data_IF_665054346130
#
_entry.id   IF_665054346130
#
_cell.length_a   1.000
_cell.length_b   1.000
_cell.length_c   1.000
_cell.angle_alpha   90.00
_cell.angle_beta   90.00
_cell.angle_gamma   90.00
#
_symmetry.space_group_name_H-M   'P 1'
#
loop_
_entity.id
_entity.type
_entity.pdbx_description
1 polymer ?
#
# COMPACT_ATOMS: atom_id res chain seq x y z
N UNK A 1 -18.19 6.78 -13.92
CA UNK A 1 -18.62 6.91 -15.23
C UNK A 1 -18.96 5.06 -15.70
N UNK A 2 -17.89 4.55 -15.82
CA UNK A 2 -18.31 3.68 -16.07
C UNK A 2 -19.13 2.43 -15.41
N UNK A 3 -19.24 2.34 -14.20
CA UNK A 3 -20.39 1.12 -13.45
C UNK A 3 -22.09 1.76 -13.54
N UNK A 4 -21.71 3.38 -14.09
CA UNK A 4 -23.15 3.98 -14.40
C UNK A 4 -23.65 3.73 -15.81
N UNK A 5 -22.54 3.54 -16.79
CA UNK A 5 -23.28 3.31 -17.94
C UNK A 5 -23.76 1.70 -17.79
N UNK A 6 -22.77 0.89 -17.57
CA UNK A 6 -23.18 -0.59 -17.03
C UNK A 6 -24.15 -0.36 -16.39
N UNK A 7 -24.99 -0.40 -15.41
CA UNK A 7 -25.95 -0.46 -14.71
C UNK A 7 -27.32 0.54 -15.62
N UNK A 8 -27.00 1.34 -15.86
CA UNK A 8 -28.28 2.73 -16.26
C UNK A 8 -28.31 2.28 -18.21
N UNK A 9 -27.50 1.62 -18.96
CA UNK A 9 -28.01 1.93 -20.02
C UNK A 9 -27.47 0.20 -20.86
N UNK A 10 -28.87 -0.20 -21.75
CA UNK A 10 -28.53 -1.11 -22.72
C UNK A 10 -28.44 -0.49 -24.13
N UNK A 11 -27.24 -1.08 -24.41
CA UNK A 11 -26.44 -0.23 -25.68
C UNK A 11 -26.53 -1.79 -26.78
N UNK A 12 -26.19 -1.37 -27.66
CA UNK A 12 -26.13 -2.38 -28.64
C UNK A 12 -24.48 -2.54 -29.19
N UNK A 13 -23.64 -3.16 -28.04
CA UNK A 13 -22.19 -3.19 -27.84
C UNK A 13 -22.23 -4.42 -27.16
N UNK A 14 -21.22 -5.20 -27.65
CA UNK A 14 -20.36 -6.15 -27.03
C UNK A 14 -19.75 -6.04 -25.73
N UNK A 15 -19.16 -4.88 -25.66
CA UNK A 15 -18.12 -3.98 -24.39
C UNK A 15 -18.71 -3.00 -24.32
N UNK A 16 -18.58 -2.25 -22.66
CA UNK A 16 -19.28 -0.78 -22.50
C UNK A 16 -17.70 -0.43 -22.07
N UNK A 17 -16.50 -0.56 -23.28
CA UNK A 17 -15.72 0.81 -22.99
C UNK A 17 -16.17 1.60 -23.58
N UNK A 18 -15.51 3.11 -22.76
CA UNK A 18 -15.53 4.07 -23.77
C UNK A 18 -15.47 4.26 -25.03
N UNK A 19 -14.53 3.70 -26.01
CA UNK A 19 -14.19 4.00 -27.14
C UNK A 19 -15.51 2.89 -28.02
N UNK A 20 -16.16 1.87 -27.26
CA UNK A 20 -17.19 1.86 -28.12
C UNK A 20 -18.61 2.27 -27.66
N UNK A 21 -18.81 2.93 -26.98
CA UNK A 21 -19.73 4.06 -26.74
C UNK A 21 -19.34 5.53 -27.44
N UNK A 22 -18.36 5.85 -27.97
CA UNK A 22 -17.69 7.48 -28.69
C UNK A 22 -19.09 7.21 -29.55
N UNK A 23 -19.63 6.26 -30.72
CA UNK A 23 -20.24 6.40 -31.69
C UNK A 23 -21.45 6.79 -31.08
N UNK A 24 -22.25 6.78 -29.55
CA UNK A 24 -23.61 7.00 -29.59
C UNK A 24 -23.55 8.50 -28.92
N UNK A 25 -22.24 9.35 -28.59
CA UNK A 25 -22.43 10.42 -27.97
C UNK A 25 -21.34 11.09 -29.13
N UNK A 26 -21.42 10.53 -30.79
CA UNK A 26 -20.86 11.52 -31.30
C UNK A 26 -19.38 11.76 -31.70
N UNK A 27 -18.51 11.19 -30.86
CA UNK A 27 -17.35 11.53 -30.44
C UNK A 27 -16.40 11.10 -31.76
N UNK A 28 -15.11 11.57 -32.19
CA UNK A 28 -14.78 11.07 -32.96
C UNK A 28 -12.63 11.01 -32.96
N UNK A 29 -12.19 10.65 -32.25
CA UNK A 29 -10.59 10.49 -32.20
C UNK A 29 -9.85 11.17 -33.36
N UNK A 30 -9.03 12.03 -33.52
CA UNK A 30 -8.09 12.39 -34.58
C UNK A 30 -6.46 11.72 -34.01
N UNK A 31 -6.61 11.06 -33.21
CA UNK A 31 -5.40 10.29 -32.49
C UNK A 31 -5.31 8.49 -33.07
N UNK A 32 -4.78 8.32 -33.58
CA UNK A 32 -4.15 6.55 -34.22
C UNK A 32 -3.98 6.13 -32.65
N UNK A 33 -5.25 4.90 -32.36
CA UNK A 33 -4.84 4.40 -31.12
C UNK A 33 -4.19 3.50 -30.69
N UNK A 34 -3.67 2.87 -32.03
CA UNK A 34 -2.14 2.31 -32.13
C UNK A 34 -1.13 2.81 -32.19
N UNK A 35 -0.52 3.61 -32.77
CA UNK A 35 0.62 4.72 -32.54
C UNK A 35 0.45 5.35 -30.91
N UNK A 36 -1.03 5.81 -30.54
CA UNK A 36 -0.68 6.70 -29.29
C UNK A 36 -0.40 5.05 -28.31
N UNK A 37 -0.44 3.87 -28.20
CA UNK A 37 -0.39 2.70 -27.12
C UNK A 37 1.36 2.20 -27.37
N UNK A 38 1.84 2.26 -28.61
CA UNK A 38 3.11 2.05 -28.87
C UNK A 38 3.68 3.24 -27.98
N UNK A 39 3.23 4.87 -28.26
CA UNK A 39 3.99 5.98 -27.38
C UNK A 39 4.06 5.74 -26.20
N UNK A 40 2.73 5.16 -25.37
CA UNK A 40 3.01 5.22 -23.76
C UNK A 40 4.02 4.36 -23.51
N UNK A 41 4.07 2.68 -24.28
CA UNK A 41 5.10 2.07 -23.58
C UNK A 41 6.47 2.56 -23.68
N UNK A 42 6.59 3.19 -24.80
CA UNK A 42 7.93 4.01 -24.88
C UNK A 42 8.70 4.93 -24.23
N UNK A 43 7.34 6.01 -23.65
CA UNK A 43 7.42 6.74 -22.80
C UNK A 43 7.20 6.53 -21.09
N UNK A 44 6.47 5.63 -20.71
CA UNK A 44 6.56 4.74 -19.72
C UNK A 44 7.84 4.10 -19.21
N UNK A 45 8.68 3.49 -20.16
CA UNK A 45 9.84 2.85 -20.08
C UNK A 45 11.11 3.47 -19.93
N UNK A 46 10.89 4.82 -20.68
CA UNK A 46 11.47 5.96 -20.59
C UNK A 46 11.90 6.53 -19.33
N UNK A 47 10.43 6.46 -18.53
CA UNK A 47 10.17 6.87 -17.15
C UNK A 47 11.01 5.96 -16.16
N UNK A 48 10.99 5.08 -16.55
CA UNK A 48 11.52 3.94 -15.41
C UNK A 48 12.65 3.92 -15.66
N UNK A 49 13.49 4.08 -16.61
CA UNK A 49 14.93 4.49 -17.00
C UNK A 49 15.30 5.28 -16.57
N UNK A 50 15.11 6.64 -16.40
CA UNK A 50 15.25 7.78 -15.58
C UNK A 50 16.04 8.11 -17.39
N UNK A 51 15.63 8.15 -18.66
CA UNK A 51 16.22 8.19 -19.87
C UNK A 51 15.39 8.64 -20.67
N UNK A 52 14.42 10.18 -20.22
CA UNK A 52 13.71 11.21 -21.03
C UNK A 52 14.54 12.26 -21.39
N UNK A 53 14.92 12.21 -22.96
CA UNK A 53 14.94 12.88 -23.76
C UNK A 53 14.46 13.26 -24.75
N UNK A 54 15.18 14.60 -25.55
CA UNK A 54 14.41 15.07 -26.30
C UNK A 54 14.22 14.10 -28.04
N UNK A 55 14.50 12.87 -27.84
CA UNK A 55 14.07 11.94 -29.25
C UNK A 55 12.63 11.44 -28.72
N UNK A 56 12.05 11.54 -27.39
CA UNK A 56 10.97 10.96 -27.03
C UNK A 56 10.06 11.96 -27.04
N UNK A 57 10.23 13.72 -27.57
CA UNK A 57 9.28 14.50 -27.73
C UNK A 57 7.93 14.38 -28.31
N UNK A 58 8.27 13.46 -29.56
CA UNK A 58 6.76 13.52 -30.64
C UNK A 58 6.38 12.29 -29.74
N UNK A 59 6.96 11.01 -29.03
CA UNK A 59 6.00 10.40 -28.36
C UNK A 59 5.50 11.03 -27.06
N UNK A 60 6.05 11.83 -26.61
CA UNK A 60 5.30 12.63 -25.44
C UNK A 60 3.96 13.59 -25.93
N UNK A 61 4.03 13.99 -27.15
CA UNK A 61 2.85 14.60 -27.84
C UNK A 61 1.78 13.26 -28.21
N UNK A 62 2.10 12.60 -28.64
CA UNK A 62 1.30 11.88 -28.85
C UNK A 62 0.42 11.30 -27.33
N UNK A 63 1.46 10.89 -26.55
CA UNK A 63 0.41 10.52 -25.28
C UNK A 63 -0.19 11.76 -24.52
N UNK A 64 0.38 12.89 -24.52
CA UNK A 64 -0.80 13.79 -24.27
C UNK A 64 -1.99 14.18 -24.68
N UNK A 65 -1.72 13.92 -26.36
CA UNK A 65 -2.56 14.46 -27.28
C UNK A 65 -3.88 13.44 -26.70
N UNK A 66 -3.75 11.90 -26.59
CA UNK A 66 -4.09 10.97 -26.27
C UNK A 66 -4.90 10.68 -25.23
N UNK A 67 -4.35 11.30 -24.13
CA UNK A 67 -4.85 11.50 -22.53
C UNK A 67 -5.57 12.74 -22.76
N UNK A 68 -5.36 13.64 -23.65
CA UNK A 68 -6.64 15.36 -23.71
C UNK A 68 -8.42 14.76 -24.61
N UNK A 69 -7.91 13.70 -25.34
CA UNK A 69 -8.92 12.85 -26.26
C UNK A 69 -9.61 11.96 -25.30
N UNK A 70 -9.03 11.38 -24.19
CA UNK A 70 -9.65 10.41 -23.32
C UNK A 70 -10.28 11.54 -22.33
N UNK A 71 -9.91 12.84 -21.73
CA UNK A 71 -10.61 13.56 -20.82
C UNK A 71 -11.82 14.19 -21.59
N UNK A 72 -11.61 14.56 -23.00
CA UNK A 72 -12.36 15.38 -23.70
C UNK A 72 -13.68 14.34 -23.69
N UNK A 73 -13.32 13.08 -24.50
CA UNK A 73 -14.38 11.77 -24.40
C UNK A 73 -15.39 11.21 -23.40
N UNK A 74 -14.10 11.41 -21.79
CA UNK A 74 -15.52 11.20 -20.75
C UNK A 74 -16.43 12.28 -20.56
N UNK A 75 -16.26 13.13 -20.46
CA UNK A 75 -17.02 14.64 -20.35
C UNK A 75 -17.87 14.77 -21.45
N UNK A 76 -17.73 14.00 -22.77
CA UNK A 76 -18.84 14.42 -23.89
C UNK A 76 -19.93 12.86 -23.26
N UNK A 77 -19.16 11.91 -22.56
CA UNK A 77 -20.10 10.58 -22.68
C UNK A 77 -20.54 11.46 -21.56
N UNK A 78 -20.39 11.83 -20.12
CA UNK A 78 -21.29 12.30 -18.94
C UNK A 78 -22.11 13.61 -19.38
N UNK A 79 -21.56 14.78 -20.61
CA UNK A 79 -23.10 15.37 -20.87
C UNK A 79 -24.02 14.24 -21.81
N UNK A 80 -23.75 13.47 -22.38
CA UNK A 80 -24.71 12.65 -23.21
C UNK A 80 -25.78 11.42 -22.18
N UNK A 81 -25.20 11.30 -20.73
CA UNK A 81 -25.97 10.54 -20.05
C UNK A 81 -26.62 11.44 -19.47
N UNK A 82 -26.52 12.48 -19.29
CA UNK A 82 -27.32 14.15 -18.42
C UNK A 82 -28.13 13.96 -19.28
N UNK A 83 -28.50 14.26 -20.79
CA UNK A 83 -29.23 14.30 -21.59
C UNK A 83 -30.15 13.35 -21.46
N UNK A 84 -29.84 12.34 -21.75
CA UNK A 84 -30.75 10.64 -21.42
C UNK A 84 -31.24 11.05 -19.99
N UNK A 85 -30.85 10.78 -19.29
CA UNK A 85 -31.20 11.04 -17.78
C UNK A 85 -32.54 12.37 -17.80
N UNK A 86 -32.76 13.53 -18.62
CA UNK A 86 -33.42 14.31 -18.68
C UNK A 86 -34.50 14.24 -19.59
N UNK A 87 -34.54 13.28 -20.92
CA UNK A 87 -35.21 12.53 -21.35
C UNK A 87 -36.42 12.04 -20.36
N UNK A 88 -35.57 11.16 -19.98
CA UNK A 88 -36.72 10.09 -18.97
C UNK A 88 -37.24 10.71 -17.54
N UNK A 89 -36.71 11.54 -16.78
CA UNK A 89 -37.20 12.61 -16.46
C UNK A 89 -38.55 13.20 -16.93
N UNK A 90 -38.21 13.37 -17.77
CA UNK A 90 -39.36 14.51 -18.68
C UNK A 90 -40.59 14.02 -19.30
N UNK A 91 -40.42 12.17 -19.29
CA UNK A 91 -40.90 11.12 -19.53
C UNK A 91 -42.00 10.91 -18.01
N UNK A 92 -41.38 11.47 -17.10
CA UNK A 92 -42.15 11.21 -15.75
C UNK A 92 -41.85 10.08 -14.65
N UNK A 93 -40.51 9.56 -14.78
CA UNK A 93 -39.86 8.73 -14.22
C UNK A 93 -38.84 10.01 -13.30
N UNK A 94 -38.81 8.93 -12.10
CA UNK A 94 -38.14 9.38 -11.23
C UNK A 94 -36.57 8.99 -10.94
N UNK A 95 -35.26 9.84 -11.31
CA UNK A 95 -33.89 9.34 -11.65
C UNK A 95 -33.18 10.67 -10.45
N UNK A 96 -33.36 10.29 -9.53
CA UNK A 96 -32.64 11.65 -8.35
C UNK A 96 -31.30 11.20 -8.90
N UNK A 97 -30.24 12.13 -8.74
CA UNK A 97 -29.13 11.79 -7.75
C UNK A 97 -28.49 11.46 -6.85
N UNK A 98 -27.68 10.31 -6.98
CA UNK A 98 -27.34 9.62 -5.45
C UNK A 98 -26.87 10.67 -4.55
N UNK A 99 -27.45 11.03 -3.35
CA UNK A 99 -26.70 12.27 -2.22
C UNK A 99 -25.81 11.64 -2.56
N UNK A 100 -24.51 11.82 -2.30
CA UNK A 100 -23.47 11.09 -1.57
C UNK A 100 -23.98 11.00 0.41
N UNK A 101 -23.91 10.06 0.58
CA UNK A 101 -24.01 10.41 1.63
C UNK A 101 -23.37 10.95 2.56
N UNK A 102 -23.59 11.76 3.72
CA UNK A 102 -23.07 12.45 4.72
C UNK A 102 -22.14 11.94 5.73
N UNK A 103 -20.99 11.05 5.02
CA UNK A 103 -20.17 10.02 5.47
C UNK A 103 -19.15 11.16 6.28
N UNK A 104 -19.43 12.18 6.92
CA UNK A 104 -18.67 12.57 7.78
C UNK A 104 -17.57 11.96 8.40
N UNK A 105 -16.33 11.91 7.75
CA UNK A 105 -15.26 11.39 8.32
C UNK A 105 -14.70 11.67 9.71
N UNK A 106 -15.35 10.15 10.40
CA UNK A 106 -15.00 10.59 12.29
C UNK A 106 -14.20 11.50 12.98
N UNK A 107 -14.65 12.27 13.56
CA UNK A 107 -14.09 13.43 14.45
C UNK A 107 -12.56 13.03 14.56
N UNK A 108 -11.96 11.94 14.90
CA UNK A 108 -10.70 11.22 14.75
C UNK A 108 -10.07 11.27 13.54
N UNK A 109 -10.82 11.22 12.55
CA UNK A 109 -10.16 11.10 11.02
C UNK A 109 -9.98 12.75 10.41
N UNK A 110 -10.81 13.70 11.16
CA UNK A 110 -10.81 14.94 10.55
C UNK A 110 -9.17 15.15 11.22
N UNK A 111 -9.73 15.18 13.08
CA UNK A 111 -8.56 15.76 13.52
C UNK A 111 -7.10 15.46 13.15
N UNK A 112 -6.93 13.97 12.38
CA UNK A 112 -5.64 13.31 12.16
C UNK A 112 -5.66 14.45 10.61
N UNK A 113 -6.05 14.62 9.83
CA UNK A 113 -6.10 15.24 8.41
C UNK A 113 -6.09 16.57 8.41
N UNK A 114 -6.19 17.32 9.29
CA UNK A 114 -5.84 18.75 10.21
C UNK A 114 -4.72 18.39 10.78
N UNK A 115 -3.99 17.80 11.53
CA UNK A 115 -2.60 17.35 11.95
C UNK A 115 -1.67 17.07 10.88
N UNK A 116 -2.12 16.56 10.16
CA UNK A 116 -0.94 16.13 8.61
C UNK A 116 -1.20 17.50 7.77
N UNK A 117 -1.76 17.88 7.83
CA UNK A 117 -1.77 19.54 7.19
C UNK A 117 -0.98 20.34 7.72
N UNK A 118 -1.14 20.47 8.75
CA UNK A 118 -0.50 21.59 9.77
C UNK A 118 0.85 21.39 9.42
N UNK A 119 1.86 19.87 9.85
CA UNK A 119 2.81 19.63 9.71
C UNK A 119 3.06 19.29 8.25
N UNK A 120 2.38 19.09 7.05
CA UNK A 120 2.56 19.34 5.75
C UNK A 120 3.32 20.98 5.41
N UNK A 121 2.12 21.47 5.52
CA UNK A 121 2.62 23.17 5.38
C UNK A 121 3.02 23.54 6.14
N UNK A 122 3.75 23.68 7.27
CA UNK A 122 4.77 24.16 8.32
C UNK A 122 6.16 23.92 7.57
N UNK A 123 6.01 22.43 7.22
CA UNK A 123 7.32 21.96 6.71
C UNK A 123 7.74 22.52 5.20
N UNK A 124 6.84 23.12 4.54
CA UNK A 124 6.76 23.70 3.16
C UNK A 124 6.89 25.67 3.28
N UNK A 125 6.40 25.83 4.37
CA UNK A 125 7.20 27.21 4.90
C UNK A 125 8.38 27.69 4.24
N UNK A 126 8.49 28.57 3.15
CA UNK A 126 9.80 29.12 2.71
C UNK A 126 10.81 27.74 1.57
N UNK A 127 9.51 27.32 0.98
CA UNK A 127 10.84 25.78 0.79
C UNK A 127 10.08 26.29 -0.82
N UNK A 128 10.99 26.34 -2.17
CA UNK A 128 10.85 27.11 -3.63
C UNK A 128 10.16 25.96 -4.14
N UNK A 129 9.60 26.10 -5.10
CA UNK A 129 8.91 24.66 -6.03
C UNK A 129 9.83 24.53 -6.85
N UNK A 130 10.68 25.10 -7.17
CA UNK A 130 11.79 24.45 -8.36
C UNK A 130 13.19 24.25 -7.29
N UNK A 131 13.14 22.33 -7.59
CA UNK A 131 14.35 21.65 -6.95
C UNK A 131 15.65 22.72 -6.67
N UNK A 132 16.10 23.07 -8.02
CA UNK A 132 17.75 24.01 -8.05
C UNK A 132 17.40 25.55 -6.90
N UNK A 133 16.29 25.58 -6.82
CA UNK A 133 16.85 26.93 -5.93
C UNK A 133 16.69 26.34 -4.57
N UNK A 134 16.22 24.53 -3.78
CA UNK A 134 16.24 24.62 -2.35
C UNK A 134 17.83 24.26 -2.03
N UNK A 135 17.60 24.84 -0.57
CA UNK A 135 19.38 24.45 0.36
C UNK A 135 18.85 22.81 0.59
N UNK A 136 19.84 22.18 1.34
CA UNK A 136 20.07 20.82 1.09
C UNK A 136 19.16 21.21 2.43
N UNK A 137 18.12 21.28 3.90
CA UNK A 137 17.43 21.81 4.69
C UNK A 137 16.01 21.61 3.69
N UNK A 138 15.67 22.81 2.88
CA UNK A 138 14.65 22.77 2.59
C UNK A 138 14.46 22.14 1.16
N UNK A 139 15.20 20.90 0.79
CA UNK A 139 15.44 19.96 -0.13
C UNK A 139 14.62 18.86 0.84
N UNK A 140 15.00 18.86 2.30
CA UNK A 140 14.67 17.85 3.33
C UNK A 140 13.52 17.95 4.14
N UNK A 141 13.18 19.00 4.17
CA UNK A 141 11.31 19.10 4.56
C UNK A 141 10.75 19.03 3.36
N UNK A 142 11.31 19.23 2.32
CA UNK A 142 9.93 18.85 1.30
C UNK A 142 9.89 17.60 1.12
N UNK A 143 11.16 17.25 1.38
CA UNK A 143 11.10 15.15 1.20
C UNK A 143 10.00 15.02 2.16
N UNK A 144 10.16 15.62 3.49
CA UNK A 144 9.71 14.79 4.58
C UNK A 144 7.83 15.40 5.02
N UNK A 145 7.70 16.68 4.22
CA UNK A 145 6.49 16.76 3.84
C UNK A 145 5.49 16.22 3.46
N UNK A 146 6.06 15.60 2.01
CA UNK A 146 5.57 14.42 1.50
C UNK A 146 5.15 13.60 1.72
N UNK A 147 5.96 13.06 2.84
CA UNK A 147 5.79 12.01 3.88
C UNK A 147 4.59 11.96 4.88
N UNK A 148 4.18 13.08 5.09
CA UNK A 148 3.55 12.93 6.18
C UNK A 148 1.87 12.28 5.93
N UNK A 149 1.66 12.37 4.15
CA UNK A 149 0.07 11.75 3.95
C UNK A 149 0.25 10.56 3.61
N UNK A 150 1.79 9.89 3.63
CA UNK A 150 1.61 8.58 2.88
C UNK A 150 0.80 7.27 3.44
N UNK A 151 1.23 7.14 4.48
CA UNK A 151 0.12 6.28 5.24
C UNK A 151 -0.91 6.47 4.87
N UNK A 152 -1.65 7.68 5.21
CA UNK A 152 -3.15 7.92 5.04
C UNK A 152 -3.78 7.44 3.88
N UNK A 153 -2.79 8.06 2.60
CA UNK A 153 -3.05 7.65 1.09
C UNK A 153 -3.31 6.47 0.96
N UNK A 154 -1.91 5.40 1.47
CA UNK A 154 -1.97 3.89 0.89
C UNK A 154 -3.00 3.06 1.35
N UNK A 155 -3.71 4.03 3.02
CA UNK A 155 -4.76 3.51 3.91
C UNK A 155 -5.73 3.76 2.84
N UNK A 156 -6.41 4.43 2.32
CA UNK A 156 -7.28 5.22 1.16
C UNK A 156 -7.53 3.75 0.52
N UNK A 157 -6.33 2.96 -0.06
CA UNK A 157 -6.63 1.94 -1.26
C UNK A 157 -7.13 0.63 -0.61
N UNK A 158 -6.70 0.16 0.22
CA UNK A 158 -7.24 -0.59 1.51
C UNK A 158 -8.63 -0.52 1.81
N UNK A 159 -9.02 0.46 2.22
CA UNK A 159 -10.28 1.03 2.10
C UNK A 159 -11.72 1.17 1.30
N UNK A 160 -10.95 1.49 0.21
CA UNK A 160 -11.88 1.83 -1.64
C UNK A 160 -11.96 0.46 -1.67
N UNK A 161 -10.93 -0.33 -2.06
CA UNK A 161 -11.08 -1.94 -2.23
C UNK A 161 -12.02 -2.52 -1.12
N UNK A 162 -12.09 -2.44 0.16
CA UNK A 162 -13.36 -3.28 0.95
C UNK A 162 -15.05 -2.58 0.83
N UNK A 163 -15.12 -0.74 0.39
CA UNK A 163 -16.16 -0.60 0.53
C UNK A 163 -16.73 -0.70 -1.00
N UNK A 164 -16.08 -0.99 -1.61
CA UNK A 164 -16.42 -1.67 -3.40
C UNK A 164 -16.86 -2.95 -3.30
N UNK A 165 -16.65 -3.46 -1.93
CA UNK A 165 -17.22 -4.84 -2.07
C UNK A 165 -18.01 -5.09 -1.09
N UNK A 166 -18.48 -3.98 -0.29
CA UNK A 166 -19.09 -3.63 0.66
C UNK A 166 -20.38 -3.53 -0.26
N UNK A 167 -20.35 -2.62 -1.06
CA UNK A 167 -21.50 -1.69 -2.26
C UNK A 167 -21.66 -2.88 -3.26
N UNK A 168 -21.19 -4.28 -3.16
CA UNK A 168 -21.87 -4.88 -4.30
C UNK A 168 -23.13 -5.65 -3.94
N UNK A 169 -23.85 -6.24 -5.23
CA UNK A 169 -25.35 -6.49 -4.07
C UNK A 169 -25.21 -8.52 -3.68
N UNK A 170 -25.79 -8.72 -3.13
CA UNK A 170 -25.82 -10.37 -3.05
C UNK A 170 -25.32 -11.31 -4.05
N UNK A 171 -25.99 -11.07 -5.23
CA UNK A 171 -25.57 -12.18 -5.72
C UNK A 171 -23.96 -11.91 -6.31
N UNK A 172 -23.98 -10.67 -6.64
CA UNK A 172 -21.83 -10.59 -7.19
C UNK A 172 -21.33 -11.13 -5.99
N UNK A 173 -21.69 -11.31 -4.90
CA UNK A 173 -20.48 -11.78 -4.03
C UNK A 173 -19.92 -13.03 -4.34
N UNK A 174 -20.40 -14.10 -5.37
CA UNK A 174 -19.97 -15.14 -5.56
C UNK A 174 -19.24 -15.02 -6.43
N UNK A 175 -18.92 -14.19 -7.22
CA UNK A 175 -17.72 -14.02 -8.05
C UNK A 175 -16.40 -12.74 -7.87
N UNK A 176 -16.79 -12.38 -6.06
CA UNK A 176 -15.67 -11.36 -5.84
C UNK A 176 -14.91 -12.83 -4.66
N UNK A 177 -13.61 -12.82 -4.93
CA UNK A 177 -12.23 -13.75 -4.28
C UNK A 177 -12.02 -13.18 -3.11
N UNK A 178 -12.97 -11.39 -2.18
CA UNK A 178 -12.78 -11.43 -1.16
C UNK A 178 -14.03 -11.67 -0.36
N UNK A 179 -15.01 -11.76 -0.55
CA UNK A 179 -15.81 -12.61 0.04
C UNK A 179 -16.44 -13.97 0.35
N UNK A 180 -16.97 -14.41 1.08
CA UNK A 180 -17.65 -15.94 1.29
C UNK A 180 -18.95 -15.93 1.38
N UNK A 181 -19.66 -16.35 0.42
CA UNK A 181 -21.25 -16.34 0.12
C UNK A 181 -21.66 -17.82 0.46
N UNK A 182 -23.18 -17.74 0.77
CA UNK A 182 -23.21 -19.13 0.66
C UNK A 182 -23.33 -19.91 2.40
N UNK A 183 -23.16 -19.08 3.38
CA UNK A 183 -22.43 -19.36 4.54
C UNK A 183 -23.57 -20.55 5.23
N UNK A 184 -23.30 -21.96 5.97
CA UNK A 184 -24.17 -22.68 6.56
C UNK A 184 -23.09 -23.41 7.87
N UNK A 185 -23.52 -22.90 8.66
CA UNK A 185 -23.25 -23.28 10.02
C UNK A 185 -23.12 -24.75 10.29
N UNK A 186 -22.08 -25.75 10.38
CA UNK A 186 -21.93 -26.83 10.91
C UNK A 186 -21.70 -27.19 11.88
N UNK A 187 -20.89 -26.89 12.29
CA UNK A 187 -20.20 -26.97 14.15
C UNK A 187 -19.93 -26.35 14.67
N UNK A 188 -19.51 -26.52 16.15
CA UNK A 188 -18.78 -25.32 17.22
C UNK A 188 -17.16 -26.48 17.19
N UNK A 189 -16.66 -26.00 16.98
CA UNK A 189 -15.42 -26.85 17.25
C UNK A 189 -15.00 -26.51 18.67
N UNK A 190 -14.61 -25.29 19.41
CA UNK A 190 -14.49 -24.44 20.57
C UNK A 190 -15.43 -24.02 21.17
N UNK A 191 -16.19 -24.16 22.39
CA UNK A 191 -16.86 -23.46 23.31
C UNK A 191 -16.04 -22.25 23.88
N UNK A 192 -16.43 -21.27 23.62
CA UNK A 192 -16.06 -20.23 24.80
C UNK A 192 -16.59 -18.64 24.10
N UNK A 193 -16.53 -17.80 25.40
CA UNK A 193 -16.79 -16.50 24.70
C UNK A 193 -17.00 -15.87 23.44
N UNK A 194 -15.69 -16.30 23.23
CA UNK A 194 -15.53 -15.91 21.64
C UNK A 194 -15.03 -17.36 20.75
N UNK A 195 -16.11 -17.83 20.52
CA UNK A 195 -16.30 -19.39 20.06
C UNK A 195 -15.52 -19.40 18.79
N UNK A 196 -15.57 -21.14 18.30
CA UNK A 196 -14.55 -21.23 17.46
C UNK A 196 -15.69 -22.27 16.46
N UNK A 197 -16.10 -22.05 15.40
CA UNK A 197 -17.22 -22.06 14.34
C UNK A 197 -16.54 -22.42 13.09
N UNK A 198 -17.34 -23.78 12.69
CA UNK A 198 -16.95 -24.59 11.63
C UNK A 198 -18.17 -23.71 10.67
N UNK A 199 -17.93 -23.55 9.53
CA UNK A 199 -19.14 -23.21 8.00
C UNK A 199 -18.82 -23.98 7.16
N UNK A 200 -19.80 -24.03 6.17
CA UNK A 200 -19.25 -24.64 5.23
C UNK A 200 -20.07 -23.80 4.00
N UNK A 201 -19.38 -23.75 2.75
CA UNK A 201 -19.57 -22.78 1.74
C UNK A 201 -19.95 -23.38 0.34
N UNK A 202 -20.69 -22.87 -0.66
CA UNK A 202 -20.33 -23.81 -1.98
C UNK A 202 -19.19 -23.42 -2.70
N UNK A 203 -18.77 -24.34 -3.84
CA UNK A 203 -17.91 -23.64 -5.16
C UNK A 203 -17.83 -22.43 -5.14
N UNK A 204 -17.11 -21.82 -4.96
CA UNK A 204 -16.64 -20.41 -5.09
C UNK A 204 -14.85 -20.13 -5.13
N UNK A 205 -14.52 -18.92 -6.05
CA UNK A 205 -13.04 -18.43 -5.97
C UNK A 205 -12.96 -17.76 -4.74
N UNK A 206 -12.08 -17.89 -3.87
CA UNK A 206 -11.94 -17.26 -2.70
C UNK A 206 -10.39 -17.48 -2.34
N UNK A 207 -9.87 -16.01 -2.23
CA UNK A 207 -8.01 -15.91 -1.52
C UNK A 207 -8.54 -15.36 -0.13
N UNK A 208 -8.81 -16.43 1.11
CA UNK A 208 -9.08 -16.45 2.19
C UNK A 208 -7.66 -17.09 3.23
N UNK A 209 -7.07 -16.20 3.51
CA UNK A 209 -6.14 -16.55 4.66
C UNK A 209 -6.26 -16.68 6.04
N UNK A 210 -5.41 -17.68 7.00
CA UNK A 210 -5.68 -17.37 8.04
C UNK A 210 -5.12 -16.05 8.88
N UNK A 211 -5.85 -15.83 9.94
CA UNK A 211 -6.11 -14.64 10.31
C UNK A 211 -6.20 -13.28 9.44
N UNK A 212 -6.98 -13.57 8.63
CA UNK A 212 -7.63 -12.69 7.89
C UNK A 212 -9.41 -12.01 8.86
N UNK A 213 -9.10 -10.76 8.82
CA UNK A 213 -10.51 -10.24 9.45
C UNK A 213 -11.58 -10.25 8.51
N UNK A 214 -12.18 -10.48 9.54
CA UNK A 214 -14.19 -11.09 8.67
C UNK A 214 -14.97 -10.00 8.97
N UNK A 215 -15.90 -9.13 8.03
CA UNK A 215 -17.15 -8.48 8.01
C UNK A 215 -17.85 -8.53 7.42
N UNK A 216 -19.03 -8.56 8.44
CA UNK A 216 -20.36 -8.69 7.32
C UNK A 216 -20.98 -8.01 6.27
N UNK A 217 -22.11 -7.90 6.16
CA UNK A 217 -22.69 -7.21 4.83
C UNK A 217 -23.09 -6.11 5.23
N UNK A 218 -23.09 -5.74 6.78
CA UNK A 218 -23.50 -4.00 7.10
C UNK A 218 -22.35 -3.29 7.64
N UNK A 219 -21.06 -4.16 7.39
CA UNK A 219 -19.51 -3.24 7.40
C UNK A 219 -19.44 -3.38 8.76
N UNK A 220 -19.75 -4.05 9.74
CA UNK A 220 -19.58 -4.52 11.19
C UNK A 220 -18.39 -5.74 11.41
N UNK A 221 -17.34 -5.23 12.48
CA UNK A 221 -16.49 -6.46 12.57
C UNK A 221 -16.96 -8.02 13.10
N UNK A 222 -17.23 -9.00 12.21
CA UNK A 222 -17.19 -10.29 12.67
C UNK A 222 -16.18 -11.51 13.45
N UNK A 223 -15.42 -11.13 13.05
CA UNK A 223 -14.09 -12.06 13.73
C UNK A 223 -13.03 -12.38 12.53
N UNK A 224 -12.61 -13.74 12.77
CA UNK A 224 -11.18 -14.16 11.83
C UNK A 224 -11.24 -15.28 11.64
N UNK A 225 -10.81 -15.53 10.34
CA UNK A 225 -10.46 -16.90 9.94
C UNK A 225 -9.26 -17.57 10.77
N UNK A 226 -9.93 -18.72 11.25
CA UNK A 226 -8.37 -19.62 11.84
C UNK A 226 -7.85 -20.27 11.03
N UNK A 227 -9.33 -21.18 10.30
CA UNK A 227 -8.64 -22.17 9.51
C UNK A 227 -9.44 -22.19 7.87
N UNK A 228 -8.91 -22.64 6.66
CA UNK A 228 -9.61 -23.25 6.02
C UNK A 228 -9.39 -24.00 4.91
N UNK A 229 -10.11 -24.56 4.07
CA UNK A 229 -10.07 -25.76 3.41
C UNK A 229 -11.54 -26.11 2.35
N UNK A 230 -10.42 -25.76 0.81
CA UNK A 230 -10.75 -25.07 -0.20
C UNK A 230 -11.44 -26.78 -1.20
N UNK A 231 -10.97 -28.24 -0.56
CA UNK A 231 -11.17 -28.69 -0.79
C UNK A 231 -12.73 -29.96 -0.18
N UNK A 232 -12.97 -29.64 1.11
CA UNK A 232 -13.73 -30.03 1.57
C UNK A 232 -15.17 -28.51 1.93
N UNK A 233 -14.59 -27.40 1.00
CA UNK A 233 -15.67 -26.09 0.93
C UNK A 233 -15.58 -25.66 2.63
N UNK A 234 -15.13 -25.92 3.68
CA UNK A 234 -14.85 -25.28 4.73
C UNK A 234 -14.44 -24.43 5.03
N UNK A 235 -14.76 -23.76 6.48
CA UNK A 235 -14.13 -22.38 7.05
C UNK A 235 -14.21 -21.88 8.29
N UNK A 236 -13.05 -22.43 8.96
CA UNK A 236 -13.43 -22.22 10.56
C UNK A 236 -13.13 -20.76 11.12
N UNK A 237 -13.99 -20.18 11.69
CA UNK A 237 -14.41 -19.05 12.19
C UNK A 237 -13.99 -18.57 13.79
N UNK A 238 -12.80 -17.84 14.30
CA UNK A 238 -13.32 -17.73 15.31
C UNK A 238 -13.95 -16.15 15.62
N UNK A 239 -14.79 -16.21 15.78
CA UNK A 239 -15.85 -15.19 16.34
C UNK A 239 -15.35 -14.38 17.48
N UNK A 240 -16.60 -13.16 17.76
CA UNK A 240 -16.01 -12.52 18.78
C UNK A 240 -17.08 -12.82 19.56
N UNK A 241 -16.94 -11.96 20.90
CA UNK A 241 -18.44 -11.87 22.20
C UNK A 241 -19.15 -11.96 21.46
N UNK A 242 -20.11 -10.68 20.95
CA UNK A 242 -21.10 -10.08 20.30
C UNK A 242 -21.54 -10.92 19.26
N UNK A 243 -20.64 -11.64 18.36
CA UNK A 243 -21.25 -12.32 17.42
C UNK A 243 -21.68 -13.95 17.30
N UNK A 244 -21.07 -14.30 18.75
CA UNK A 244 -20.94 -15.77 19.14
C UNK A 244 -21.84 -16.33 18.44
N UNK A 245 -23.61 -15.93 18.54
CA UNK A 245 -24.41 -16.59 18.12
C UNK A 245 -24.98 -16.15 17.02
N UNK A 246 -24.50 -15.27 16.02
CA UNK A 246 -24.35 -15.12 14.66
C UNK A 246 -24.31 -15.60 13.90
N UNK A 247 -25.09 -16.45 12.98
CA UNK A 247 -24.55 -17.24 11.48
C UNK A 247 -25.01 -16.50 10.18
N UNK A 248 -24.11 -15.78 9.89
CA UNK A 248 -24.53 -15.01 8.32
C UNK A 248 -24.19 -15.74 7.18
N UNK A 249 -25.12 -15.26 5.69
CA UNK A 249 -24.89 -16.12 4.68
C UNK A 249 -23.77 -15.81 4.17
N UNK A 250 -23.57 -14.04 3.85
CA UNK A 250 -22.26 -14.07 3.88
C UNK A 250 -21.06 -12.96 4.77
N UNK A 251 -19.77 -13.32 4.24
CA UNK A 251 -19.01 -12.21 4.72
C UNK A 251 -17.87 -11.76 3.66
N UNK A 252 -17.45 -10.81 4.29
CA UNK A 252 -15.97 -10.27 3.46
C UNK A 252 -15.01 -10.42 4.36
N UNK A 253 -14.25 -10.57 3.44
CA UNK A 253 -12.67 -10.49 3.87
C UNK A 253 -11.61 -9.50 3.72
N UNK A 254 -10.97 -8.63 4.75
CA UNK A 254 -10.61 -7.25 4.96
C UNK A 254 -9.84 -7.15 6.08
N UNK A 255 -8.19 -7.16 5.73
CA UNK A 255 -7.27 -7.67 6.81
C UNK A 255 -6.35 -5.90 6.11
N UNK A 256 -6.20 -4.85 7.71
CA UNK A 256 -5.20 -3.95 7.36
C UNK A 256 -4.33 -4.39 8.41
N UNK A 257 -3.06 -4.12 8.15
CA UNK A 257 -2.00 -3.83 9.29
C UNK A 257 -2.07 -2.11 9.38
N UNK A 258 -2.39 -1.60 10.62
CA UNK A 258 -2.76 -0.72 10.69
C UNK A 258 -1.37 0.19 10.85
N UNK A 259 -1.48 1.29 9.67
CA UNK A 259 -0.36 2.23 9.74
C UNK A 259 0.03 3.14 10.89
N UNK A 260 -0.35 3.34 11.86
CA UNK A 260 -0.39 4.36 12.88
C UNK A 260 0.71 4.46 13.73
N UNK A 261 1.28 3.39 14.23
CA UNK A 261 2.78 3.91 15.09
C UNK A 261 3.59 4.22 13.65
N UNK A 262 3.69 3.76 12.80
CA UNK A 262 4.75 4.44 11.64
C UNK A 262 4.50 5.76 11.43
N UNK A 263 2.85 6.00 11.15
CA UNK A 263 2.45 7.72 11.24
C UNK A 263 2.52 8.19 12.15
N UNK A 264 2.45 8.02 13.06
CA UNK A 264 3.04 8.64 14.44
C UNK A 264 4.71 9.23 14.89
N UNK A 265 5.39 8.17 13.99
CA UNK A 265 6.93 8.33 14.14
C UNK A 265 7.25 9.16 13.32
N UNK A 266 6.40 9.41 12.08
CA UNK A 266 6.99 10.46 10.96
C UNK A 266 6.53 12.11 11.61
N UNK A 267 5.21 11.57 12.32
CA UNK A 267 4.56 12.81 12.60
C UNK A 267 5.51 13.55 14.46
N UNK A 268 6.08 12.87 14.68
CA UNK A 268 6.92 13.28 15.61
C UNK A 268 8.48 13.61 15.42
N UNK A 269 8.69 12.95 14.17
CA UNK A 269 10.14 13.70 13.35
C UNK A 269 9.46 15.17 12.68
N UNK A 270 8.44 15.09 12.33
CA UNK A 270 7.84 16.68 11.65
C UNK A 270 7.63 17.75 12.42
N UNK A 271 7.43 17.05 13.53
CA UNK A 271 7.76 18.24 15.17
C UNK A 271 8.54 18.75 15.31
N UNK A 272 9.81 17.74 15.84
CA UNK A 272 10.77 18.30 15.79
C UNK A 272 11.66 18.90 14.56
N UNK A 273 11.37 18.73 13.24
CA UNK A 273 12.00 20.06 12.44
C UNK A 273 11.30 20.59 12.51
N UNK A 274 10.36 21.21 12.72
CA UNK A 274 9.68 22.50 12.81
C UNK A 274 10.18 23.35 13.87
N UNK A 275 10.11 22.48 15.52
CA UNK A 275 10.30 23.07 16.27
C UNK A 275 12.17 23.41 16.75
N UNK A 276 12.49 22.30 16.39
CA UNK A 276 14.07 22.54 16.41
C UNK A 276 15.26 22.44 15.22
N UNK A 277 14.23 22.69 13.90
CA UNK A 277 15.00 22.22 12.99
C UNK A 277 15.81 20.86 12.47
N UNK A 278 16.91 21.28 12.04
CA UNK A 278 17.60 19.71 11.74
C UNK A 278 18.78 19.60 12.62
N UNK A 279 18.40 20.15 14.20
CA UNK A 279 19.57 20.04 14.89
C UNK A 279 19.39 18.40 15.45
N UNK A 280 20.68 18.05 14.97
CA UNK A 280 21.15 16.74 14.85
C UNK A 280 21.30 15.57 16.76
N UNK A 281 20.03 15.47 17.32
CA UNK A 281 19.81 14.98 18.34
C UNK A 281 19.09 13.45 18.34
N UNK A 282 19.75 12.61 19.43
CA UNK A 282 18.92 11.64 19.65
C UNK A 282 17.37 11.60 20.15
N UNK A 283 16.49 10.77 19.84
CA UNK A 283 16.70 9.55 18.96
C UNK A 283 17.37 9.57 16.99
N UNK A 284 16.55 10.96 16.75
CA UNK A 284 16.06 10.92 15.71
C UNK A 284 16.99 11.50 14.28
N UNK A 285 19.09 11.85 15.03
CA UNK A 285 19.87 11.91 14.15
C UNK A 285 19.61 10.90 12.76
N UNK A 286 19.58 9.76 12.96
CA UNK A 286 19.67 8.68 11.76
C UNK A 286 18.87 9.28 10.74
N UNK A 287 17.64 10.06 10.92
CA UNK A 287 16.70 10.19 10.25
C UNK A 287 16.98 11.63 9.71
N UNK A 288 17.28 12.47 10.68
CA UNK A 288 17.50 13.43 9.77
C UNK A 288 19.18 13.60 8.88
N UNK A 289 20.27 12.97 9.05
CA UNK A 289 21.39 12.27 8.52
C UNK A 289 21.14 11.80 7.27
N UNK A 290 19.80 11.20 7.24
CA UNK A 290 19.42 10.97 5.70
C UNK A 290 18.68 11.63 5.32
N UNK A 291 17.86 12.27 5.76
CA UNK A 291 17.21 13.41 5.40
C UNK A 291 18.04 14.57 4.17
N UNK A 292 19.30 15.19 5.16
CA UNK A 292 19.61 15.68 4.38
C UNK A 292 21.28 15.45 3.33
N UNK A 293 20.79 13.82 3.16
CA UNK A 293 21.87 13.10 3.08
C UNK A 293 23.20 13.65 2.73
N UNK A 294 23.50 13.73 4.62
CA UNK A 294 25.07 13.04 4.97
C UNK A 294 25.68 12.19 5.01
N UNK A 295 26.86 12.39 4.38
CA UNK A 295 27.77 11.11 4.43
C UNK A 295 27.91 10.45 5.73
N UNK A 296 27.76 9.37 5.62
CA UNK A 296 28.12 8.28 6.98
C UNK A 296 29.34 8.31 7.38
N UNK A 297 29.60 8.74 8.67
CA UNK A 297 31.05 9.08 9.09
C UNK A 297 31.65 7.38 9.33
N UNK A 298 31.21 6.86 8.21
CA UNK A 298 32.08 5.60 8.44
C UNK A 298 32.66 5.33 7.22
N UNK A 299 32.34 6.14 6.13
CA UNK A 299 32.84 6.04 4.68
C UNK A 299 34.54 6.80 5.05
N UNK A 300 35.36 6.50 3.51
CA UNK A 300 36.61 6.99 3.68
C UNK A 300 36.48 8.27 3.14
N UNK A 301 37.57 9.11 2.36
CA UNK A 301 37.32 10.29 1.76
C UNK A 301 36.65 10.70 0.48
N UNK A 302 36.58 9.04 -0.41
CA UNK A 302 36.21 8.84 -1.37
C UNK A 302 35.05 8.06 -1.14
N UNK A 303 34.12 8.40 -0.05
CA UNK A 303 32.21 7.63 -0.26
C UNK A 303 32.75 6.08 -0.03
N UNK A 304 33.75 5.59 -0.31
CA UNK A 304 33.39 3.95 0.28
C UNK A 304 33.77 3.43 1.58
N UNK A 305 32.78 2.12 2.16
CA UNK A 305 32.39 2.12 3.24
C UNK A 305 33.77 0.30 3.30
N UNK A 306 33.53 -0.13 1.82
CA UNK A 306 34.89 -1.47 1.81
C UNK A 306 36.38 -1.01 2.01
N UNK A 307 36.81 -1.70 2.74
CA UNK A 307 38.36 -1.29 2.06
C UNK A 307 39.24 -2.42 1.37
N UNK A 308 40.11 -2.10 0.69
CA UNK A 308 40.39 -2.71 -0.86
C UNK A 308 41.19 -4.40 -0.49
N UNK A 309 41.87 -4.68 0.70
CA UNK A 309 41.93 -5.63 1.19
C UNK A 309 40.69 -6.41 2.34
N UNK A 310 39.81 -5.97 2.05
CA UNK A 310 38.94 -6.45 3.11
C UNK A 310 37.96 -7.27 2.26
N UNK A 311 37.44 -8.34 2.79
CA UNK A 311 36.32 -8.96 2.35
C UNK A 311 35.03 -8.35 3.07
N UNK A 312 33.96 -8.70 1.82
CA UNK A 312 32.56 -7.79 2.09
C UNK A 312 32.32 -8.05 3.69
N UNK A 313 32.03 -9.24 3.82
CA UNK A 313 31.73 -9.58 5.03
C UNK A 313 32.48 -9.23 6.21
N UNK A 314 33.72 -9.32 6.50
CA UNK A 314 34.73 -8.82 7.23
C UNK A 314 34.11 -7.03 6.98
N UNK A 315 33.77 -6.58 6.07
CA UNK A 315 33.54 -4.53 6.42
C UNK A 315 31.97 -4.52 6.74
N UNK A 316 31.19 -5.61 6.59
CA UNK A 316 29.77 -5.42 7.05
C UNK A 316 29.81 -5.77 8.71
N UNK A 317 30.69 -6.67 8.98
CA UNK A 317 30.81 -6.75 10.53
C UNK A 317 31.60 -5.57 11.10
N UNK A 318 32.87 -5.47 10.70
CA UNK A 318 33.07 -3.89 11.53
C UNK A 318 32.54 -2.63 11.33
N UNK A 319 31.83 -2.38 10.18
CA UNK A 319 30.64 -1.61 9.70
C UNK A 319 29.37 -1.37 10.84
N UNK A 320 28.87 -2.56 11.26
CA UNK A 320 27.81 -2.43 12.05
C UNK A 320 28.36 -2.62 13.29
N UNK A 321 29.33 -3.20 14.12
CA UNK A 321 30.05 -2.63 15.03
C UNK A 321 30.31 -1.12 15.56
N UNK A 322 30.49 -0.43 14.73
CA UNK A 322 30.61 0.82 14.66
C UNK A 322 29.26 1.57 14.37
N UNK A 323 28.61 0.96 14.34
CA UNK A 323 27.28 2.45 14.36
C UNK A 323 27.08 2.83 15.57
N UNK A 324 26.59 4.39 15.59
CA UNK A 324 26.11 4.80 16.77
C UNK A 324 24.80 5.61 16.25
N UNK A 325 23.60 5.02 16.06
CA UNK A 325 22.57 5.95 15.60
C UNK A 325 22.34 5.95 14.42
N UNK A 326 23.14 5.35 13.17
CA UNK A 326 22.94 5.45 11.98
C UNK A 326 22.89 4.20 11.18
N UNK A 327 22.58 3.93 10.18
CA UNK A 327 21.68 3.32 9.33
C UNK A 327 23.05 2.78 8.07
N UNK A 328 22.74 1.23 7.96
CA UNK A 328 23.79 0.61 7.16
C UNK A 328 22.86 0.04 6.01
N UNK A 329 23.14 0.43 4.87
CA UNK A 329 22.46 -0.43 4.14
C UNK A 329 23.06 -1.42 3.39
N UNK A 330 23.07 -2.83 3.46
CA UNK A 330 23.59 -3.32 2.73
C UNK A 330 22.54 -4.52 1.36
N UNK A 331 23.10 -4.22 0.41
CA UNK A 331 22.22 -4.56 -1.06
C UNK A 331 22.88 -5.81 -1.41
N UNK A 332 22.21 -6.89 -2.12
CA UNK A 332 22.44 -8.05 -2.76
C UNK A 332 21.37 -8.53 -3.46
N UNK A 333 21.57 -9.32 -4.72
CA UNK A 333 20.67 -9.72 -5.52
C UNK A 333 20.76 -11.00 -4.78
N UNK A 334 19.11 -11.82 -5.31
CA UNK A 334 18.70 -13.22 -5.01
C UNK A 334 19.85 -14.21 -5.00
N UNK A 335 20.23 -14.91 -3.56
CA UNK A 335 21.47 -15.85 -3.63
C UNK A 335 22.48 -15.25 -2.98
N UNK A 336 23.07 -13.77 -3.25
CA UNK A 336 24.50 -13.09 -2.60
C UNK A 336 24.65 -13.81 -0.76
N UNK A 337 23.80 -14.46 -0.55
CA UNK A 337 24.62 -14.71 1.02
C UNK A 337 23.71 -13.42 1.76
N UNK A 338 22.80 -12.78 1.73
CA UNK A 338 22.13 -11.93 2.82
C UNK A 338 21.76 -12.51 3.88
N UNK A 339 21.24 -13.76 4.01
CA UNK A 339 21.27 -14.58 5.40
C UNK A 339 22.58 -14.94 6.14
N UNK A 340 23.56 -15.20 5.31
CA UNK A 340 24.82 -15.44 5.57
C UNK A 340 25.41 -14.06 6.81
N UNK A 341 26.01 -13.56 5.18
CA UNK A 341 25.98 -11.84 6.51
C UNK A 341 25.04 -11.72 7.19
N UNK A 342 24.05 -11.88 7.53
CA UNK A 342 23.01 -11.39 8.36
C UNK A 342 23.39 -12.43 9.93
N UNK A 343 23.46 -13.41 9.80
CA UNK A 343 23.70 -14.37 10.63
C UNK A 343 25.24 -14.02 11.51
N UNK A 344 26.27 -13.47 10.46
CA UNK A 344 27.38 -12.87 11.23
C UNK A 344 27.09 -11.58 11.71
N UNK A 345 26.70 -11.04 11.29
CA UNK A 345 25.75 -9.63 11.75
C UNK A 345 25.74 -9.84 13.50
N UNK A 346 24.54 -10.47 13.71
CA UNK A 346 23.85 -11.30 15.06
C UNK A 346 25.16 -11.75 15.81
N UNK A 347 25.88 -12.50 15.33
CA UNK A 347 27.31 -13.36 15.99
C UNK A 347 27.88 -12.33 16.48
N UNK A 348 28.32 -11.26 15.91
CA UNK A 348 29.59 -10.22 16.09
C UNK A 348 28.81 -9.27 16.95
N UNK A 349 27.42 -8.34 17.13
CA UNK A 349 26.74 -7.97 17.40
C UNK A 349 26.55 -8.84 18.98
N UNK A 350 26.08 -9.65 19.40
CA UNK A 350 25.95 -10.17 20.16
C UNK A 350 26.98 -10.87 21.05
N UNK A 351 28.19 -11.11 20.69
CA UNK A 351 29.59 -11.05 20.83
C UNK A 351 30.18 -9.83 21.98
N UNK A 352 29.68 -8.33 21.76
CA UNK A 352 29.68 -7.78 22.35
C UNK A 352 29.01 -7.14 23.17
N UNK A 353 27.82 -7.85 23.26
CA UNK A 353 26.99 -7.35 24.26
C UNK A 353 25.66 -6.89 23.88
N UNK A 354 25.27 -7.03 22.43
CA UNK A 354 23.93 -5.63 21.85
C UNK A 354 23.06 -6.79 22.24
N UNK A 355 22.12 -6.05 22.35
CA UNK A 355 20.76 -6.57 22.20
C UNK A 355 20.50 -6.47 20.56
N UNK A 356 20.19 -7.40 20.20
CA UNK A 356 19.94 -7.86 18.34
C UNK A 356 18.03 -7.43 18.28
N UNK A 357 17.67 -6.81 17.20
CA UNK A 357 16.36 -6.95 16.76
C UNK A 357 15.98 -7.52 15.35
N UNK A 358 15.34 -8.30 15.15
CA UNK A 358 15.28 -8.81 14.12
C UNK A 358 13.57 -8.22 13.40
N UNK A 359 13.34 -7.77 12.03
CA UNK A 359 12.76 -7.75 11.48
C UNK A 359 12.18 -8.33 10.30
N UNK A 360 11.34 -8.86 9.75
CA UNK A 360 11.18 -8.93 8.08
C UNK A 360 9.29 -8.70 7.72
N UNK A 361 9.31 -9.16 6.23
CA UNK A 361 8.00 -9.06 6.01
C UNK A 361 7.27 -10.36 5.99
N UNK A 362 8.18 -11.59 6.42
CA UNK A 362 7.10 -12.56 6.96
C UNK A 362 8.01 -13.89 8.05
N UNK A 363 6.94 -14.10 8.88
CA UNK A 363 8.13 -15.04 10.29
C UNK A 363 9.26 -16.11 9.42
N UNK A 364 8.75 -16.56 8.39
CA UNK A 364 9.55 -17.67 7.51
C UNK A 364 10.67 -17.05 7.19
N UNK A 365 10.91 -15.52 6.91
CA UNK A 365 12.25 -14.78 6.51
C UNK A 365 12.77 -15.14 8.06
N UNK A 366 12.50 -14.49 9.07
CA UNK A 366 12.89 -14.05 10.36
C UNK A 366 13.38 -15.46 10.40
N UNK A 367 12.65 -17.08 10.72
CA UNK A 367 12.85 -17.75 11.25
C UNK A 367 14.36 -18.81 10.64
N UNK A 368 14.06 -18.12 9.27
CA UNK A 368 15.45 -18.71 8.39
C UNK A 368 16.52 -17.86 8.90
N UNK A 369 16.62 -16.69 9.00
CA UNK A 369 18.15 -15.92 9.14
C UNK A 369 18.29 -16.23 11.34
N UNK A 370 17.05 -16.62 11.76
CA UNK A 370 17.56 -16.99 13.10
C UNK A 370 18.17 -18.14 13.08
N UNK A 371 17.97 -19.06 12.34
CA UNK A 371 18.19 -20.35 12.23
C UNK A 371 19.59 -20.77 11.33
N UNK A 372 19.60 -19.18 10.56
CA UNK A 372 21.10 -18.93 10.11
C UNK A 372 22.11 -18.64 11.81
N UNK A 373 21.67 -18.10 12.15
CA UNK A 373 22.59 -17.42 13.43
C UNK A 373 22.53 -18.32 14.56
N UNK A 374 21.91 -19.32 14.46
CA UNK A 374 22.24 -20.37 15.38
C UNK A 374 23.27 -21.33 14.80
N UNK A 375 23.31 -21.77 14.01
CA UNK A 375 23.85 -22.45 13.21
C UNK A 375 25.63 -21.42 12.95
N UNK A 376 25.80 -20.49 12.85
CA UNK A 376 26.91 -19.72 12.74
C UNK A 376 27.43 -19.25 14.52
N UNK A 377 26.28 -19.83 15.27
CA UNK A 377 26.79 -19.54 16.91
C UNK A 377 27.38 -20.63 16.78
N UNK A 378 27.09 -21.80 16.88
CA UNK A 378 27.91 -23.02 16.98
C UNK A 378 29.05 -22.99 16.07
N UNK A 379 28.92 -22.69 14.85
CA UNK A 379 30.75 -22.67 14.67
C UNK A 379 31.17 -21.76 15.00
N UNK A 380 31.47 -20.75 15.72
CA UNK A 380 32.14 -20.21 16.34
C UNK A 380 32.23 -20.20 17.49
N UNK A 381 31.11 -21.30 18.10
CA UNK A 381 31.62 -21.70 19.93
C UNK A 381 31.04 -20.71 20.45
N UNK A 382 29.47 -20.08 20.25
CA UNK A 382 29.07 -19.19 21.21
C UNK A 382 27.02 -19.83 21.76
N UNK A 383 27.51 -19.38 22.70
CA UNK A 383 25.75 -19.16 22.78
C UNK A 383 24.56 -18.84 22.55
N UNK A 384 24.22 -18.74 21.01
CA UNK A 384 22.87 -17.83 21.20
C UNK A 384 22.24 -18.18 21.60
N UNK A 385 21.12 -17.24 22.72
CA UNK A 385 19.42 -17.27 22.60
C UNK A 385 19.03 -16.12 22.00
N UNK A 386 17.76 -16.98 21.29
CA UNK A 386 17.09 -16.28 20.08
C UNK A 386 15.65 -16.29 20.83
#
# INVERSE_FOLDING_TARGET
LYAVVRLSLIASVERYSIKDLEPFFGYVRQQNLRDASMSRRLVEHAIEAGDLDETLDEHRRIVADYNREDCESTQRLQDWLEQLRAEVISQGHDLPRPIPPDDDASEKIHKLDMELQRLRDGLLEDVPVNPEERSTEQQARFALAHMMEFHRREDKASWWEYFRVLALDENEYADERRTVTGLKYAEELTASSAPLHRYKFPSQDLDARRGDELWDVEGNRFGSVDNFNYSDQTIDIKKRKDTASIHPHALLLHSQVSSKTLRESLMRLGEVVLTEGFNNQKPYRAALELLLRQPSPLVNESGILQREDEATLNAACRLALKLNGNVLAIQGPPGTGKTYTGAHLICALKQRGLKVGVTAVSHKVIVNLLEGALKEARNQGMELHT
#
